data_IF_299614735483
#
_entry.id   IF_299614735483
#
_cell.length_a   1.000
_cell.length_b   1.000
_cell.length_c   1.000
_cell.angle_alpha   90.00
_cell.angle_beta   90.00
_cell.angle_gamma   90.00
#
_symmetry.space_group_name_H-M   'P 1'
#
loop_
_entity.id
_entity.type
_entity.pdbx_description
1 polymer ?
#
# COMPACT_ATOMS: atom_id res chain seq x y z
N UNK A 1 -13.38 52.15 -36.68
CA UNK A 1 -12.55 51.92 -35.42
C UNK A 1 -12.96 51.03 -34.59
N UNK A 2 -13.57 49.53 -34.75
CA UNK A 2 -15.03 49.31 -33.72
C UNK A 2 -13.87 48.43 -32.71
N UNK A 3 -13.56 49.04 -31.55
CA UNK A 3 -12.59 47.98 -30.56
C UNK A 3 -13.82 47.21 -30.18
N UNK A 4 -13.34 45.47 -30.09
CA UNK A 4 -14.34 44.40 -30.46
C UNK A 4 -14.05 45.14 -28.54
N UNK A 5 -15.64 44.93 -27.30
CA UNK A 5 -15.37 44.16 -26.38
C UNK A 5 -15.12 42.92 -25.83
N UNK A 6 -14.47 42.77 -25.28
CA UNK A 6 -14.01 41.68 -24.43
C UNK A 6 -15.01 41.42 -23.21
N UNK A 7 -15.78 40.26 -23.66
CA UNK A 7 -16.95 40.19 -22.39
C UNK A 7 -16.55 40.00 -21.05
N UNK A 8 -17.09 40.55 -20.22
CA UNK A 8 -16.46 40.39 -18.44
C UNK A 8 -16.84 39.13 -18.11
N UNK A 9 -17.02 38.07 -18.78
CA UNK A 9 -17.22 36.65 -18.23
C UNK A 9 -16.53 35.54 -19.06
N UNK A 10 -15.28 35.95 -20.06
CA UNK A 10 -13.69 35.42 -20.14
C UNK A 10 -12.84 35.89 -19.28
N UNK A 11 -12.92 37.03 -18.45
CA UNK A 11 -12.02 37.46 -17.79
C UNK A 11 -12.44 36.89 -16.44
N UNK A 12 -13.89 36.77 -16.01
CA UNK A 12 -14.55 36.21 -14.58
C UNK A 12 -13.71 34.48 -14.57
N UNK A 13 -14.07 33.86 -15.67
CA UNK A 13 -13.42 32.47 -15.98
C UNK A 13 -11.57 32.42 -15.91
N UNK A 14 -11.16 33.08 -16.77
CA UNK A 14 -9.65 33.13 -16.60
C UNK A 14 -9.78 33.54 -14.60
N UNK A 15 -10.15 34.31 -14.46
CA UNK A 15 -9.38 34.80 -13.14
C UNK A 15 -9.77 33.58 -11.62
N UNK A 16 -10.92 32.42 -12.27
CA UNK A 16 -11.23 31.53 -11.27
C UNK A 16 -10.33 30.47 -11.35
N UNK A 17 -10.11 29.99 -12.56
CA UNK A 17 -8.74 28.82 -12.89
C UNK A 17 -7.33 29.95 -12.27
N UNK A 18 -7.04 30.84 -12.81
CA UNK A 18 -6.00 31.35 -12.20
C UNK A 18 -6.19 31.40 -10.09
N UNK A 19 -6.90 31.70 -9.85
CA UNK A 19 -7.21 31.28 -8.12
C UNK A 19 -7.50 29.86 -7.98
N UNK A 20 -7.73 29.16 -8.63
CA UNK A 20 -8.16 27.85 -8.16
C UNK A 20 -6.28 27.33 -8.32
N UNK A 21 -5.68 27.50 -9.14
CA UNK A 21 -4.72 27.10 -9.63
C UNK A 21 -3.13 27.86 -8.35
N UNK A 22 -3.57 28.78 -7.95
CA UNK A 22 -3.21 29.64 -6.83
C UNK A 22 -3.48 28.89 -5.10
N UNK A 23 -4.62 28.46 -5.34
CA UNK A 23 -5.30 27.59 -4.09
C UNK A 23 -4.41 26.31 -3.98
N UNK A 24 -4.42 25.51 -5.01
CA UNK A 24 -3.37 24.07 -5.24
C UNK A 24 -2.34 24.24 -5.26
N UNK A 25 -1.38 25.45 -5.27
CA UNK A 25 0.18 25.76 -5.56
C UNK A 25 0.29 26.04 -3.50
N UNK A 26 -0.49 27.12 -3.03
CA UNK A 26 -0.18 26.86 -2.11
C UNK A 26 -0.69 26.04 -0.74
N UNK A 27 -1.37 24.77 -1.02
CA UNK A 27 -1.92 23.20 -0.49
C UNK A 27 -0.75 22.76 -0.62
N UNK A 28 -0.50 22.43 -1.86
CA UNK A 28 0.89 21.51 -2.14
C UNK A 28 2.15 21.73 -1.03
N UNK A 29 2.41 23.39 -1.75
CA UNK A 29 3.63 24.04 -0.69
C UNK A 29 3.64 23.99 0.54
N UNK A 30 2.66 23.67 1.69
CA UNK A 30 2.26 23.53 3.16
C UNK A 30 2.26 21.95 3.16
N UNK A 31 2.04 21.06 2.52
CA UNK A 31 1.99 20.02 2.31
C UNK A 31 3.35 19.26 1.88
N UNK A 32 4.36 19.71 1.43
CA UNK A 32 5.47 19.70 1.48
C UNK A 32 6.56 20.05 2.36
N UNK A 33 6.50 21.33 2.64
CA UNK A 33 7.15 22.12 3.67
C UNK A 33 6.64 21.27 5.42
N UNK A 34 5.24 21.00 5.62
CA UNK A 34 4.97 20.32 6.79
C UNK A 34 5.94 18.86 6.79
N UNK A 35 5.78 18.05 5.65
CA UNK A 35 6.62 17.12 5.71
C UNK A 35 8.08 16.89 5.72
N UNK A 36 8.44 18.01 5.18
CA UNK A 36 10.15 18.36 5.08
C UNK A 36 10.74 18.75 6.61
N UNK A 37 9.60 19.40 7.15
CA UNK A 37 9.62 20.36 8.52
C UNK A 37 9.50 18.84 9.61
N UNK A 38 8.64 18.25 9.47
CA UNK A 38 8.59 16.55 10.17
C UNK A 38 9.48 16.21 10.28
N UNK A 39 9.92 15.97 9.03
CA UNK A 39 11.61 15.08 8.73
C UNK A 39 12.95 15.38 9.81
N UNK A 40 12.70 16.66 9.05
CA UNK A 40 13.83 17.60 10.12
C UNK A 40 14.16 16.81 11.24
N UNK A 41 12.62 17.67 12.11
CA UNK A 41 12.91 17.29 13.62
C UNK A 41 12.75 15.75 13.81
N UNK A 42 11.97 14.95 13.19
CA UNK A 42 12.49 13.30 13.57
C UNK A 42 13.64 12.85 13.47
N UNK A 43 14.59 13.40 12.18
CA UNK A 43 16.25 13.29 12.47
C UNK A 43 16.77 13.72 13.64
N UNK A 44 16.31 14.96 13.95
CA UNK A 44 17.05 16.05 14.70
C UNK A 44 17.06 15.06 16.41
N UNK A 45 15.66 14.69 16.27
CA UNK A 45 15.57 13.59 17.67
C UNK A 45 16.33 12.50 17.60
N UNK A 46 15.77 11.52 16.36
CA UNK A 46 16.90 10.84 16.20
C UNK A 46 18.54 10.59 16.43
N UNK A 47 18.88 11.78 16.02
CA UNK A 47 20.16 12.18 16.35
C UNK A 47 20.39 12.03 17.90
N UNK A 48 19.86 12.60 18.62
CA UNK A 48 20.16 12.14 19.78
C UNK A 48 20.21 11.05 20.54
N UNK A 49 19.35 10.05 19.78
CA UNK A 49 19.01 8.27 20.48
C UNK A 49 20.44 7.58 19.39
N UNK A 50 20.69 7.58 18.32
CA UNK A 50 21.22 7.27 17.53
C UNK A 50 22.67 7.77 16.61
N UNK A 51 22.75 8.96 17.28
CA UNK A 51 23.72 9.43 16.61
C UNK A 51 23.73 10.31 15.50
N UNK A 52 24.54 11.38 15.10
CA UNK A 52 24.82 12.02 13.50
C UNK A 52 24.59 10.78 12.69
N UNK A 53 25.80 9.95 12.51
CA UNK A 53 25.60 9.12 11.26
C UNK A 53 24.76 8.49 10.57
N UNK A 54 24.02 7.94 11.60
CA UNK A 54 23.00 6.83 11.39
C UNK A 54 21.74 7.70 11.46
N UNK A 55 21.37 9.09 11.87
CA UNK A 55 20.52 9.36 11.37
C UNK A 55 20.59 10.30 10.43
N UNK A 56 21.48 10.65 9.70
CA UNK A 56 21.79 10.87 8.31
C UNK A 56 21.35 10.05 7.37
N UNK A 57 22.07 8.87 7.88
CA UNK A 57 21.46 7.44 6.71
C UNK A 57 20.14 7.00 7.02
N UNK A 58 19.32 7.81 7.64
CA UNK A 58 17.72 7.30 8.18
C UNK A 58 17.55 9.01 6.99
N UNK A 59 18.08 10.17 6.83
CA UNK A 59 17.29 11.07 6.08
C UNK A 59 17.38 10.52 4.73
N UNK A 60 19.07 10.15 4.35
CA UNK A 60 18.87 9.33 3.06
C UNK A 60 17.83 8.48 2.29
N UNK A 61 17.58 7.51 3.12
CA UNK A 61 16.96 6.56 3.04
C UNK A 61 15.22 7.03 3.00
N UNK A 62 14.54 8.14 4.18
CA UNK A 62 13.69 8.70 4.16
C UNK A 62 13.30 9.78 3.11
N UNK A 63 14.04 10.41 2.85
CA UNK A 63 14.31 11.23 1.68
C UNK A 63 14.25 10.45 0.36
N UNK A 64 14.98 9.32 0.03
CA UNK A 64 14.74 8.75 -0.90
C UNK A 64 13.64 8.16 -1.39
N UNK A 65 12.83 7.45 -0.30
CA UNK A 65 11.31 7.50 -0.44
C UNK A 65 10.48 8.38 -0.47
N UNK A 66 10.33 9.33 0.52
CA UNK A 66 9.38 10.48 0.08
C UNK A 66 9.54 10.87 -1.71
N UNK A 67 10.80 10.94 -2.10
CA UNK A 67 11.03 11.55 -3.32
C UNK A 67 9.78 10.62 -4.22
N UNK A 68 10.23 9.30 -3.88
CA UNK A 68 9.15 7.94 -4.70
C UNK A 68 7.49 7.87 -3.80
N UNK A 69 7.22 8.79 -3.58
CA UNK A 69 6.11 8.50 -2.40
C UNK A 69 5.50 10.15 -3.34
N UNK A 70 6.09 11.39 -3.11
CA UNK A 70 5.82 12.56 -3.87
C UNK A 70 5.62 12.41 -5.32
N UNK A 71 6.77 11.45 -5.87
CA UNK A 71 6.94 11.70 -7.40
C UNK A 71 5.41 10.30 -8.33
N UNK A 72 5.16 9.32 -7.17
CA UNK A 72 4.52 8.83 -7.78
C UNK A 72 2.64 9.39 -7.35
N UNK A 73 2.56 10.46 -6.29
CA UNK A 73 1.58 11.21 -6.19
C UNK A 73 1.38 12.21 -7.81
N UNK A 74 2.86 12.40 -8.34
CA UNK A 74 2.49 13.59 -9.05
C UNK A 74 2.14 13.19 -10.54
N UNK A 75 2.62 11.61 -10.37
CA UNK A 75 2.41 10.80 -12.26
C UNK A 75 1.18 10.80 -12.10
N UNK A 76 0.21 9.48 -11.23
CA UNK A 76 -0.63 9.41 -10.99
C UNK A 76 -1.46 10.62 -10.90
N UNK A 77 -1.53 11.88 -10.24
CA UNK A 77 -2.21 12.86 -10.49
C UNK A 77 -2.25 13.34 -12.03
N UNK A 78 -1.11 13.76 -12.83
CA UNK A 78 -1.41 13.99 -14.00
C UNK A 78 -1.88 12.83 -15.01
N UNK A 79 -2.00 11.67 -14.70
CA UNK A 79 -2.81 11.06 -15.01
C UNK A 79 -4.50 10.59 -15.41
N UNK A 80 -4.88 11.48 -14.22
CA UNK A 80 -5.89 11.59 -13.36
C UNK A 80 -6.86 12.96 -13.66
N UNK A 81 -6.09 13.79 -14.32
CA UNK A 81 -6.17 15.21 -14.66
C UNK A 81 -7.49 16.06 -15.46
N UNK A 82 -8.52 14.79 -15.93
CA UNK A 82 -9.68 14.77 -16.91
C UNK A 82 -10.94 15.17 -15.59
N UNK A 83 -10.26 14.90 -14.38
CA UNK A 83 -12.05 14.97 -13.41
C UNK A 83 -11.33 15.87 -12.44
N UNK A 84 -12.16 16.64 -12.47
CA UNK A 84 -12.02 18.38 -11.53
C UNK A 84 -12.12 18.01 -10.10
N UNK A 85 -11.75 16.68 -9.72
CA UNK A 85 -11.84 16.51 -8.27
C UNK A 85 -10.81 17.71 -7.20
N UNK A 86 -10.78 17.83 -6.42
CA UNK A 86 -10.09 18.52 -5.36
C UNK A 86 -8.86 17.62 -5.26
N UNK A 87 -7.50 17.70 -5.14
CA UNK A 87 -6.53 16.78 -5.09
C UNK A 87 -5.85 16.37 -3.32
N UNK A 88 -6.46 17.13 -2.49
CA UNK A 88 -6.38 17.44 -1.44
C UNK A 88 -7.68 17.00 -0.71
N UNK A 89 -8.87 16.29 -1.14
CA UNK A 89 -9.46 15.76 -0.21
C UNK A 89 -8.65 15.11 1.47
N UNK A 90 -9.97 14.86 1.93
CA UNK A 90 -9.55 14.17 3.48
C UNK A 90 -8.85 13.41 2.85
N UNK A 91 -9.38 12.10 2.06
CA UNK A 91 -9.09 10.65 1.58
C UNK A 91 -7.21 10.54 0.67
N UNK A 92 -7.13 11.97 0.14
CA UNK A 92 -6.21 11.90 -1.03
C UNK A 92 -5.07 12.45 0.69
N UNK A 93 -5.04 13.05 1.40
CA UNK A 93 -4.22 13.20 2.60
C UNK A 93 -3.85 12.39 3.37
N UNK A 94 -4.88 11.06 4.05
CA UNK A 94 -4.65 10.13 4.41
C UNK A 94 -3.55 9.37 3.66
N UNK A 95 -3.66 9.31 2.49
CA UNK A 95 -3.22 8.31 1.49
C UNK A 95 -1.39 8.42 1.57
N UNK A 96 -1.54 10.12 1.56
CA UNK A 96 -0.43 10.44 1.68
C UNK A 96 0.05 10.49 2.39
N UNK A 97 -0.46 10.29 3.79
CA UNK A 97 -0.05 10.39 5.31
C UNK A 97 0.92 9.39 5.62
N UNK A 98 -0.01 8.08 4.88
CA UNK A 98 0.19 6.56 4.96
C UNK A 98 1.65 6.27 4.25
N UNK A 99 1.70 7.35 2.96
CA UNK A 99 2.80 7.13 2.18
C UNK A 99 4.00 7.83 2.89
N UNK A 100 3.58 8.92 3.44
CA UNK A 100 5.08 9.28 4.30
C UNK A 100 5.30 8.67 5.35
N UNK A 101 4.89 8.22 6.16
CA UNK A 101 4.21 6.90 7.59
C UNK A 101 5.75 6.29 6.58
N UNK A 102 5.23 5.21 5.78
CA UNK A 102 5.94 4.29 4.99
C UNK A 102 7.49 4.87 4.96
N UNK A 103 7.75 5.94 4.08
CA UNK A 103 8.73 6.43 3.71
C UNK A 103 9.79 6.69 5.17
N UNK A 104 9.30 7.17 6.19
CA UNK A 104 10.15 7.08 7.38
C UNK A 104 10.38 6.23 8.05
N UNK A 105 9.58 4.50 7.92
CA UNK A 105 9.95 3.45 7.76
C UNK A 105 11.19 3.01 7.07
N UNK A 106 11.05 3.24 5.69
CA UNK A 106 12.42 3.20 4.91
C UNK A 106 13.92 3.36 5.65
N UNK A 107 13.82 4.88 6.17
CA UNK A 107 14.29 5.42 6.76
C UNK A 107 15.37 4.68 7.61
N UNK A 108 14.75 3.77 8.55
CA UNK A 108 15.43 2.68 9.54
C UNK A 108 16.05 1.53 8.20
N UNK A 109 16.48 1.53 7.22
CA UNK A 109 16.70 0.22 6.84
C UNK A 109 18.44 0.37 6.82
N UNK A 110 19.02 0.88 7.33
CA UNK A 110 20.73 0.84 7.64
C UNK A 110 20.31 1.41 9.09
N UNK A 111 19.77 1.71 10.20
CA UNK A 111 19.53 2.07 11.43
C UNK A 111 19.74 1.01 12.15
N UNK A 112 20.78 0.81 13.16
CA UNK A 112 20.54 -0.35 13.87
C UNK A 112 19.53 -0.51 15.14
N UNK A 113 18.32 -0.35 14.64
CA UNK A 113 16.87 0.04 15.59
C UNK A 113 17.13 -1.11 16.35
N UNK A 114 16.68 -1.97 16.18
CA UNK A 114 16.67 -3.41 16.51
C UNK A 114 17.70 -3.67 18.22
N UNK A 115 18.67 -3.18 17.58
CA UNK A 115 19.52 -3.58 18.99
C UNK A 115 19.85 -2.52 19.79
N UNK A 116 19.28 -0.96 19.76
CA UNK A 116 19.17 0.43 20.27
C UNK A 116 18.37 0.12 21.52
N UNK A 117 17.28 -1.14 21.70
CA UNK A 117 16.10 -0.87 22.46
C UNK A 117 15.39 0.03 23.11
N UNK A 118 15.39 0.66 23.81
CA UNK A 118 14.17 2.21 24.35
C UNK A 118 13.12 2.24 22.99
N UNK A 119 13.01 3.20 23.41
CA UNK A 119 11.97 3.98 21.97
C UNK A 119 12.35 3.16 20.55
N UNK A 120 13.22 3.91 20.25
CA UNK A 120 14.03 3.55 18.90
C UNK A 120 13.73 2.13 18.42
N UNK A 121 13.80 1.17 18.88
CA UNK A 121 13.37 0.08 18.70
C UNK A 121 11.82 -0.02 18.47
N UNK A 122 11.48 0.36 19.04
CA UNK A 122 9.74 0.91 18.33
C UNK A 122 9.45 1.40 17.42
N UNK A 123 10.04 2.60 16.91
CA UNK A 123 9.39 3.13 16.31
C UNK A 123 9.46 2.62 14.70
N UNK A 124 9.84 2.14 14.24
CA UNK A 124 9.89 1.17 12.53
C UNK A 124 8.31 0.85 12.67
N UNK A 125 8.17 -0.56 13.61
CA UNK A 125 6.59 -1.13 14.02
C UNK A 125 5.80 0.04 14.23
N UNK A 126 6.06 1.05 15.27
CA UNK A 126 5.07 2.10 15.22
C UNK A 126 4.74 2.73 13.72
N UNK A 127 5.16 2.80 13.30
CA UNK A 127 4.92 3.72 12.15
C UNK A 127 4.32 3.13 11.21
N UNK A 128 5.21 1.86 10.61
CA UNK A 128 4.45 0.76 9.16
C UNK A 128 3.05 0.73 10.86
N UNK A 129 2.59 0.00 11.56
CA UNK A 129 0.88 -0.42 12.25
C UNK A 129 0.27 0.84 12.01
N UNK A 130 0.84 2.41 12.43
CA UNK A 130 0.37 3.31 11.90
C UNK A 130 -0.58 3.41 10.65
N UNK A 131 0.23 3.76 9.84
CA UNK A 131 0.13 3.47 8.16
C UNK A 131 -0.63 2.27 7.83
N UNK A 132 -0.73 1.11 8.39
CA UNK A 132 -1.95 0.11 8.37
C UNK A 132 -2.96 0.39 9.06
N UNK A 133 -2.85 0.95 10.38
CA UNK A 133 -3.96 1.08 10.65
C UNK A 133 -4.93 2.33 9.97
N UNK A 134 -4.50 3.24 9.56
CA UNK A 134 -4.88 4.67 8.40
C UNK A 134 -5.70 3.67 7.53
N UNK A 135 -5.08 2.46 7.21
CA UNK A 135 -5.31 2.38 5.81
C UNK A 135 -7.22 1.21 5.70
N UNK A 136 -6.51 0.92 6.94
CA UNK A 136 -8.13 -0.11 7.42
C UNK A 136 -9.39 0.92 8.05
N UNK A 137 -9.06 2.01 8.47
CA UNK A 137 -10.04 2.82 8.77
C UNK A 137 -10.55 3.25 7.15
N UNK A 138 -9.62 4.57 7.00
CA UNK A 138 -9.77 4.51 5.63
C UNK A 138 -10.72 4.27 4.47
N UNK A 139 -10.19 3.01 4.38
CA UNK A 139 -11.23 1.96 3.51
C UNK A 139 -12.56 1.60 3.84
N UNK A 140 -12.53 1.18 5.48
CA UNK A 140 -13.88 1.42 5.69
C UNK A 140 -14.94 2.27 5.60
N UNK A 141 -14.05 3.37 6.15
CA UNK A 141 -15.06 4.55 5.82
C UNK A 141 -15.09 5.28 4.31
N UNK A 142 -14.02 5.28 3.28
CA UNK A 142 -14.59 5.48 2.04
C UNK A 142 -15.74 4.59 1.76
N UNK A 143 -15.71 3.34 1.95
CA UNK A 143 -16.66 2.42 1.62
C UNK A 143 -18.04 2.69 2.26
N UNK A 144 -18.11 2.77 3.00
CA UNK A 144 -19.02 3.41 4.39
C UNK A 144 -19.81 5.14 3.10
N UNK A 145 -19.33 6.02 2.79
CA UNK A 145 -19.62 7.18 2.55
C UNK A 145 -19.41 7.56 1.18
N UNK A 146 -19.29 6.54 0.03
CA UNK A 146 -18.71 6.07 -0.94
C UNK A 146 -18.36 7.51 -2.11
N UNK A 147 -17.18 7.72 -1.52
CA UNK A 147 -16.02 9.06 -2.11
C UNK A 147 -14.95 8.22 -2.38
N UNK A 148 -15.16 7.03 -2.89
CA UNK A 148 -13.54 6.47 -3.46
C UNK A 148 -13.70 7.16 -4.87
N UNK A 149 -12.74 7.76 -5.26
CA UNK A 149 -11.81 8.83 -6.31
C UNK A 149 -10.63 7.83 -6.85
N UNK A 150 -10.89 7.86 -8.65
CA UNK A 150 -10.13 7.27 -9.03
C UNK A 150 -8.43 7.81 -9.09
N UNK A 151 -8.18 8.96 -8.42
CA UNK A 151 -6.75 9.03 -8.08
C UNK A 151 -6.61 8.33 -6.67
N UNK A 152 -7.54 8.64 -5.66
CA UNK A 152 -7.40 7.96 -4.57
C UNK A 152 -6.73 6.31 -4.42
N UNK A 153 -7.90 5.56 -5.27
CA UNK A 153 -7.65 4.13 -5.55
C UNK A 153 -6.23 3.66 -5.87
N UNK A 154 -5.38 4.48 -7.21
CA UNK A 154 -4.33 4.12 -8.13
C UNK A 154 -3.24 4.64 -6.44
N UNK A 155 -3.70 5.36 -5.63
CA UNK A 155 -2.34 5.71 -4.69
C UNK A 155 -2.07 4.90 -4.06
N UNK A 156 -3.56 4.48 -3.12
CA UNK A 156 -4.16 3.32 -2.40
C UNK A 156 -2.72 2.13 -2.65
N UNK A 157 -3.47 1.89 -4.33
CA UNK A 157 -2.57 0.64 -4.36
C UNK A 157 -1.04 0.34 -4.54
N UNK A 158 -0.42 1.97 -4.67
CA UNK A 158 0.77 1.91 -4.89
C UNK A 158 1.59 2.30 -3.76
N UNK A 159 1.07 2.49 -2.90
CA UNK A 159 1.45 2.61 -1.54
C UNK A 159 1.25 1.31 -0.46
N UNK A 160 0.41 1.16 -0.79
CA UNK A 160 -0.13 -0.58 -0.47
C UNK A 160 1.28 -1.50 -0.51
N UNK A 161 1.80 -1.48 -1.99
CA UNK A 161 2.85 -2.05 -2.54
C UNK A 161 4.23 -1.58 -2.49
N UNK A 162 4.38 -0.26 -2.01
CA UNK A 162 5.68 -0.23 -1.30
C UNK A 162 5.80 -0.09 -0.17
N UNK A 163 4.83 -0.14 0.79
CA UNK A 163 4.42 -0.74 1.96
C UNK A 163 4.81 -1.82 2.41
N UNK A 164 4.34 -2.44 1.61
CA UNK A 164 4.61 -4.54 1.61
C UNK A 164 5.75 -4.82 1.04
N UNK A 165 6.63 -3.73 0.86
CA UNK A 165 8.74 -3.59 0.07
C UNK A 165 8.73 -3.63 0.89
N UNK A 166 8.72 -2.09 1.61
CA UNK A 166 9.77 -1.55 2.35
C UNK A 166 9.93 -1.86 4.02
N UNK A 167 8.67 -2.23 4.45
CA UNK A 167 8.65 -2.71 5.93
C UNK A 167 9.27 -4.12 5.94
N UNK A 168 9.23 -5.27 5.15
CA UNK A 168 9.84 -6.35 5.28
C UNK A 168 11.31 -6.53 4.69
N UNK A 169 11.84 -5.39 4.00
CA UNK A 169 12.96 -4.67 3.33
C UNK A 169 13.67 -4.37 5.14
N UNK A 170 13.09 -3.49 5.74
CA UNK A 170 13.71 -3.08 6.91
C UNK A 170 13.72 -3.84 8.02
N UNK A 171 12.81 -5.04 7.97
CA UNK A 171 12.88 -5.80 9.13
C UNK A 171 13.68 -6.99 8.60
N UNK A 172 14.18 -7.53 7.35
CA UNK A 172 15.31 -8.26 7.03
C UNK A 172 16.86 -7.47 7.49
N UNK A 173 16.93 -6.37 6.80
CA UNK A 173 17.77 -5.62 6.97
C UNK A 173 18.66 -5.82 8.36
N UNK A 174 17.43 -5.72 9.53
CA UNK A 174 17.39 -6.10 11.05
C UNK A 174 17.78 -7.37 11.58
N UNK A 175 17.32 -8.25 10.33
CA UNK A 175 18.02 -10.01 10.83
C UNK A 175 16.14 -10.24 11.55
N UNK A 176 15.38 -9.48 11.64
CA UNK A 176 14.22 -10.07 12.48
C UNK A 176 13.16 -11.16 11.04
N UNK A 177 13.10 -10.79 9.85
CA UNK A 177 12.49 -11.74 9.43
C UNK A 177 14.02 -12.05 7.76
N UNK A 178 13.75 -13.08 7.67
CA UNK A 178 14.90 -13.91 6.56
C UNK A 178 14.21 -12.94 5.09
N UNK A 179 15.73 -12.86 4.11
CA UNK A 179 15.91 -11.73 3.04
C UNK A 179 14.39 -12.95 1.87
N UNK A 180 14.63 -13.98 2.05
CA UNK A 180 13.53 -14.72 1.04
C UNK A 180 12.20 -14.15 1.28
N UNK A 181 11.72 -13.95 2.30
CA UNK A 181 10.46 -13.34 2.76
C UNK A 181 9.99 -12.05 1.83
N UNK A 182 11.13 -11.17 1.48
CA UNK A 182 10.59 -10.38 0.08
C UNK A 182 9.98 -10.48 -0.78
N UNK A 183 10.25 -12.13 -1.48
CA UNK A 183 9.41 -12.40 -2.34
C UNK A 183 8.36 -12.91 -2.18
N UNK A 184 7.61 -12.55 -1.41
CA UNK A 184 5.76 -12.28 -0.66
C UNK A 184 5.46 -11.53 -1.58
N UNK A 185 6.30 -9.44 -1.81
CA UNK A 185 5.99 -8.75 -2.09
C UNK A 185 6.36 -9.12 -3.62
N UNK A 186 7.18 -9.45 -4.15
CA UNK A 186 7.45 -10.03 -5.82
C UNK A 186 6.35 -10.42 -6.44
N UNK A 187 5.64 -12.01 -5.08
CA UNK A 187 4.96 -12.42 -6.42
C UNK A 187 3.86 -11.99 -6.40
N UNK A 188 2.90 -10.91 -6.41
CA UNK A 188 2.11 -10.02 -6.51
C UNK A 188 2.22 -9.52 -8.09
N UNK A 189 3.36 -8.86 -8.08
CA UNK A 189 3.80 -8.50 -9.59
C UNK A 189 3.65 -9.57 -10.55
N UNK A 190 4.20 -10.65 -10.04
CA UNK A 190 5.04 -11.88 -11.01
C UNK A 190 3.46 -12.45 -11.62
N UNK A 191 2.74 -12.31 -10.55
CA UNK A 191 1.24 -12.94 -10.75
C UNK A 191 0.71 -12.09 -12.20
N UNK A 192 0.32 -10.82 -11.52
CA UNK A 192 0.06 -9.64 -12.29
C UNK A 192 0.43 -9.38 -13.70
N UNK A 193 1.89 -9.88 -13.76
CA UNK A 193 2.37 -9.82 -15.23
C UNK A 193 2.43 -10.82 -15.61
N UNK A 194 2.38 -12.28 -15.19
CA UNK A 194 2.24 -13.56 -16.08
C UNK A 194 0.74 -13.59 -16.60
N UNK A 195 -0.64 -12.92 -15.78
CA UNK A 195 -1.92 -12.79 -16.32
C UNK A 195 -1.61 -11.72 -17.64
N UNK A 196 -0.95 -10.81 -17.51
CA UNK A 196 -0.54 -9.47 -18.80
C UNK A 196 -0.13 -10.48 -19.91
N UNK A 197 0.44 -11.46 -19.96
CA UNK A 197 1.10 -11.88 -20.76
C UNK A 197 0.49 -13.04 -21.59
N UNK A 198 0.03 -14.06 -20.41
CA UNK A 198 -1.00 -14.99 -20.70
C UNK A 198 -1.69 -14.24 -21.99
N UNK A 199 -2.70 -13.19 -21.31
CA UNK A 199 -3.26 -12.70 -22.56
C UNK A 199 -3.26 -11.67 -23.88
N UNK A 200 -1.75 -11.59 -23.79
CA UNK A 200 -0.95 -11.37 -24.83
C UNK A 200 -0.48 -12.24 -26.03
N UNK A 201 -0.48 -13.40 -25.42
CA UNK A 201 -0.39 -14.84 -25.70
C UNK A 201 -1.23 -15.24 -26.23
N UNK A 202 -2.31 -14.93 -26.36
CA UNK A 202 -4.04 -15.64 -26.52
C UNK A 202 -4.50 -16.78 -25.92
N UNK A 203 -3.72 -16.70 -24.63
CA UNK A 203 -3.77 -17.71 -23.80
C UNK A 203 -5.72 -17.52 -23.30
N UNK A 204 -6.41 -18.57 -22.20
CA UNK A 204 -7.07 -18.61 -21.43
C UNK A 204 -6.97 -18.02 -19.92
N UNK A 205 -7.22 -17.26 -19.43
CA UNK A 205 -7.11 -16.79 -18.07
C UNK A 205 -8.28 -16.78 -17.31
N UNK A 206 -8.90 -17.96 -16.88
CA UNK A 206 -9.82 -18.11 -15.98
C UNK A 206 -10.45 -16.35 -15.01
N UNK A 207 -11.15 -16.43 -14.97
CA UNK A 207 -11.56 -15.42 -13.46
C UNK A 207 -11.26 -15.96 -12.07
N UNK A 208 -10.92 -15.17 -11.15
CA UNK A 208 -10.76 -16.01 -10.07
C UNK A 208 -11.57 -15.71 -9.38
N UNK A 209 -12.25 -16.85 -8.60
CA UNK A 209 -13.42 -16.67 -7.79
C UNK A 209 -13.30 -15.60 -6.64
N UNK A 210 -13.86 -14.32 -5.88
CA UNK A 210 -13.57 -13.52 -4.66
C UNK A 210 -13.43 -14.39 -3.66
N UNK A 211 -12.17 -14.27 -2.75
CA UNK A 211 -12.12 -15.22 -2.27
C UNK A 211 -11.61 -14.51 -0.60
N UNK A 212 -12.49 -14.61 0.20
CA UNK A 212 -12.54 -13.66 1.87
C UNK A 212 -11.26 -13.90 2.23
N UNK A 213 -10.77 -15.39 2.23
CA UNK A 213 -9.20 -16.17 2.77
C UNK A 213 -8.14 -14.78 2.33
N UNK A 214 -8.15 -14.60 1.06
CA UNK A 214 -7.20 -13.52 0.74
C UNK A 214 -6.90 -12.53 1.12
N UNK A 215 -7.98 -11.88 1.55
CA UNK A 215 -7.93 -10.69 2.19
C UNK A 215 -8.03 -10.82 3.79
N UNK A 216 -7.99 -11.95 4.70
CA UNK A 216 -7.42 -12.06 5.81
C UNK A 216 -6.06 -12.57 5.93
N UNK A 217 -5.86 -13.17 4.90
CA UNK A 217 -4.00 -13.31 5.06
C UNK A 217 -3.65 -12.24 4.49
N UNK A 218 -3.89 -11.40 3.64
CA UNK A 218 -3.33 -9.93 3.46
C UNK A 218 -3.22 -9.10 4.63
N UNK A 219 -4.60 -9.64 5.48
CA UNK A 219 -4.34 -8.68 6.67
C UNK A 219 -3.62 -8.94 7.94
N UNK A 220 -3.28 -10.45 8.25
CA UNK A 220 -2.51 -10.87 9.22
C UNK A 220 -0.90 -11.00 8.58
N UNK A 221 -0.95 -10.93 6.93
CA UNK A 221 0.88 -10.96 6.77
C UNK A 221 1.23 -8.87 6.89
N UNK A 222 0.36 -8.23 7.07
CA UNK A 222 0.10 -7.15 7.28
C UNK A 222 0.73 -6.47 8.97
N UNK A 223 -0.30 -7.03 10.03
CA UNK A 223 0.11 -7.55 11.15
C UNK A 223 1.46 -8.13 11.65
N UNK A 224 1.53 -9.50 10.91
CA UNK A 224 2.88 -9.71 11.45
C UNK A 224 4.21 -8.89 10.74
N UNK A 225 4.24 -8.38 9.76
CA UNK A 225 5.40 -7.58 9.50
C UNK A 225 5.31 -6.36 10.53
N UNK A 226 4.38 -5.83 10.62
CA UNK A 226 4.36 -4.14 11.72
C UNK A 226 4.46 -5.02 13.21
N UNK A 227 4.50 -6.41 13.47
CA UNK A 227 5.01 -6.44 14.87
C UNK A 227 6.71 -6.98 14.85
N UNK A 228 7.11 -7.55 13.79
CA UNK A 228 8.42 -7.89 13.29
C UNK A 228 9.63 -6.90 13.28
N UNK A 229 8.63 -5.57 13.18
CA UNK A 229 9.59 -4.58 13.19
C UNK A 229 9.32 -3.49 14.36
N UNK A 230 8.95 -4.52 15.64
CA UNK A 230 9.30 -3.94 17.10
C UNK A 230 10.40 -5.20 17.55
N UNK A 231 10.66 -5.17 18.89
CA UNK A 231 11.58 -5.76 19.72
C UNK A 231 10.73 -7.12 20.74
N UNK A 232 9.48 -6.95 20.32
CA UNK A 232 8.89 -8.00 20.49
C UNK A 232 9.05 -9.54 20.12
N UNK A 233 9.39 -9.59 18.71
CA UNK A 233 9.92 -10.44 17.65
C UNK A 233 11.53 -11.03 18.21
N UNK A 234 11.74 -12.33 18.67
CA UNK A 234 12.87 -12.57 18.25
C UNK A 234 13.61 -12.99 17.03
N UNK A 235 14.85 -13.32 16.20
CA UNK A 235 15.16 -13.49 14.90
C UNK A 235 14.36 -15.34 14.69
N UNK A 236 14.39 -15.93 15.53
CA UNK A 236 13.94 -17.41 15.47
C UNK A 236 12.05 -16.98 15.27
N UNK A 237 11.53 -16.63 15.69
CA UNK A 237 9.84 -15.98 15.82
C UNK A 237 9.80 -15.71 14.58
N UNK A 238 10.18 -14.82 14.29
CA UNK A 238 10.25 -13.88 13.13
C UNK A 238 10.98 -14.70 11.91
N UNK A 239 11.73 -15.71 11.75
CA UNK A 239 11.83 -16.93 10.58
C UNK A 239 10.89 -18.03 10.95
N UNK A 240 10.11 -18.37 11.82
CA UNK A 240 9.25 -19.20 11.92
C UNK A 240 7.82 -18.36 11.39
N UNK A 241 7.62 -17.25 11.66
CA UNK A 241 6.01 -16.44 11.31
C UNK A 241 6.56 -16.11 9.54
N UNK A 242 8.00 -15.52 9.22
CA UNK A 242 7.75 -15.67 7.74
C UNK A 242 7.81 -16.97 6.97
N UNK A 243 8.31 -18.13 7.43
CA UNK A 243 7.80 -19.48 7.00
C UNK A 243 6.33 -19.57 6.94
N UNK A 244 5.66 -19.09 8.05
CA UNK A 244 4.18 -19.51 8.30
C UNK A 244 3.44 -18.83 7.30
N UNK A 245 3.73 -17.48 7.55
CA UNK A 245 2.79 -16.50 6.83
C UNK A 245 2.73 -15.93 4.83
N UNK A 246 3.98 -16.30 5.00
CA UNK A 246 4.93 -15.99 3.97
C UNK A 246 4.94 -16.98 2.63
N UNK A 247 4.91 -18.31 3.64
CA UNK A 247 4.81 -19.60 2.79
C UNK A 247 2.99 -19.73 2.24
N UNK A 248 2.40 -19.38 3.25
CA UNK A 248 0.87 -19.37 3.25
C UNK A 248 0.68 -18.76 2.25
N UNK A 249 1.45 -17.40 1.82
CA UNK A 249 0.52 -16.55 0.51
C UNK A 249 1.31 -17.03 -0.58
N UNK A 250 2.71 -17.26 -0.52
CA UNK A 250 3.30 -18.15 -1.85
C UNK A 250 2.21 -18.96 -2.30
N UNK A 251 2.05 -20.18 -1.46
CA UNK A 251 1.47 -21.10 -1.87
C UNK A 251 -0.60 -20.80 -2.32
N UNK A 252 -0.92 -19.68 -1.53
CA UNK A 252 -2.19 -19.26 -2.33
C UNK A 252 -2.06 -18.62 -3.44
N UNK A 253 -0.80 -17.96 -4.05
CA UNK A 253 0.08 -17.45 -5.02
C UNK A 253 -0.26 -18.65 -5.97
N UNK A 254 0.44 -19.53 -5.93
CA UNK A 254 0.68 -20.56 -6.86
C UNK A 254 -0.28 -21.45 -7.20
N UNK A 255 -1.00 -21.69 -6.24
CA UNK A 255 -2.51 -22.17 -6.45
C UNK A 255 -3.53 -21.33 -7.04
N UNK A 256 -3.49 -19.71 -6.79
CA UNK A 256 -4.47 -19.27 -7.82
C UNK A 256 -3.66 -19.12 -9.13
N UNK A 257 -2.66 -19.10 -9.61
CA UNK A 257 -1.78 -19.25 -10.59
C UNK A 257 -2.33 -20.56 -11.46
N UNK A 258 -2.04 -22.17 -10.80
CA UNK A 258 -3.18 -23.00 -11.52
C UNK A 258 -4.41 -23.04 -11.67
N UNK A 259 -5.27 -22.40 -11.02
CA UNK A 259 -6.69 -21.82 -11.07
C UNK A 259 -6.04 -21.14 -12.67
N UNK A 260 -5.36 -19.51 -12.35
CA UNK A 260 -5.89 -18.92 -13.62
C UNK A 260 -5.34 -19.49 -15.32
N UNK A 261 -4.36 -20.46 -15.03
CA UNK A 261 -3.94 -21.34 -16.04
C UNK A 261 -4.85 -22.50 -16.85
N UNK A 262 -5.68 -22.92 -15.87
CA UNK A 262 -6.79 -23.83 -16.45
C UNK A 262 -6.71 -25.02 -16.04
N UNK A 263 -5.27 -25.10 -15.11
CA UNK A 263 -4.89 -26.54 -14.84
C UNK A 263 -5.52 -27.08 -13.27
N UNK A 264 -6.60 -26.16 -13.08
CA UNK A 264 -7.20 -26.91 -12.04
C UNK A 264 -8.37 -26.44 -12.19
N UNK A 265 -9.58 -27.42 -12.59
CA UNK A 265 -11.29 -27.19 -12.88
C UNK A 265 -11.65 -27.06 -10.99
N UNK A 266 -12.63 -26.47 -11.01
CA UNK A 266 -13.29 -26.02 -10.25
C UNK A 266 -14.45 -27.31 -10.19
N UNK A 267 -14.60 -28.23 -9.19
CA UNK A 267 -15.42 -29.64 -9.38
C UNK A 267 -16.54 -28.58 -8.80
N UNK A 268 -17.39 -28.23 -10.08
CA UNK A 268 -18.63 -27.87 -9.78
C UNK A 268 -19.12 -28.89 -9.10
N UNK A 269 -19.59 -28.87 -7.62
CA UNK A 269 -20.47 -29.63 -7.10
C UNK A 269 -21.80 -29.59 -7.76
N UNK A 270 -22.12 -30.71 -8.16
CA UNK A 270 -23.70 -30.24 -9.22
C UNK A 270 -24.47 -30.03 -8.39
N UNK A 271 -25.46 -28.96 -8.33
CA UNK A 271 -26.59 -28.91 -7.29
C UNK A 271 -27.83 -29.07 -8.80
N UNK A 272 -27.47 -30.39 -7.82
CA UNK A 272 -29.08 -31.12 -8.62
C UNK A 272 -28.84 -32.39 -8.03
N UNK A 273 -28.41 -33.01 -6.81
CA UNK A 273 -28.83 -34.31 -6.43
C UNK A 273 -30.00 -33.99 -5.53
N UNK A 274 -31.01 -34.26 -5.73
CA UNK A 274 -32.54 -33.56 -4.73
C UNK A 274 -32.27 -34.81 -4.37
N UNK A 275 -32.03 -34.57 -2.74
CA UNK A 275 -32.69 -35.86 -1.85
C UNK A 275 -34.31 -35.95 -2.14
N UNK A 276 -33.95 -36.72 -3.16
CA UNK A 276 -35.71 -37.19 -4.07
C UNK A 276 -35.60 -38.60 -4.34
N UNK A 277 -34.95 -39.58 -3.58
CA UNK A 277 -35.27 -41.07 -3.62
C UNK A 277 -35.57 -41.80 -2.46
N UNK A 278 -35.56 -41.70 -1.45
CA UNK A 278 -35.30 -42.08 0.08
C UNK A 278 -36.76 -42.48 0.77
N UNK A 279 -37.94 -41.80 0.27
CA UNK A 279 -39.27 -42.13 0.94
C UNK A 279 -39.93 -43.22 0.01
N UNK A 280 -39.73 -43.59 -1.25
CA UNK A 280 -40.74 -44.61 -1.76
C UNK A 280 -40.46 -46.07 -1.86
N UNK A 281 -40.24 -46.65 -0.53
CA UNK A 281 -39.76 -48.14 -0.27
C UNK A 281 -40.03 -48.26 1.35
N UNK A 282 -41.39 -47.75 1.55
CA UNK A 282 -42.10 -48.47 2.55
C UNK A 282 -43.40 -48.63 2.58
N UNK A 283 -44.11 -48.77 0.99
CA UNK A 283 -45.12 -49.18 0.71
C UNK A 283 -44.70 -50.41 -0.21
N UNK A 284 -44.44 -51.84 0.50
CA UNK A 284 -45.08 -53.06 0.16
C UNK A 284 -44.88 -53.70 0.89
#
# INVERSE_FOLDING_TARGET
MTRASTTPQSDRSAQSIRDARRRRRRSALVVVTTVLVATAVTALALAGFVGTDEAGQWVVFAAAALIAVFGTFVVHRTATAHHWEWPFGVANLVTLARGVLVAWVAGFFLVAWAARGGVVAWLPGLLYGAAAALDAVDGTLARRLGRETALGARLDMAYDAFGLFVAPLVAAAAGQVPWWYLSVGVARYVFVVGIRLRRYRGLAVADLPPRTSRRVLAGLQMAFVAIALTPVVSPAAGRVGAALFGGALLAGFARDWLYVSGRLVERTRPEGESDGDAEESLAD
#
